data_IF_364198504680
#
_entry.id   IF_364198504680
#
_cell.length_a   1.000
_cell.length_b   1.000
_cell.length_c   1.000
_cell.angle_alpha   90.00
_cell.angle_beta   90.00
_cell.angle_gamma   90.00
#
_symmetry.space_group_name_H-M   'P 1'
#
loop_
_entity.id
_entity.type
_entity.pdbx_description
1 polymer ?
#
# COMPACT_ATOMS: atom_id res chain seq x y z
N UNK A 1 16.26 -2.31 -18.03
CA UNK A 1 16.31 -0.59 -17.65
C UNK A 1 17.77 -0.18 -17.97
N UNK A 2 17.73 0.60 -18.26
CA UNK A 2 19.13 1.20 -19.04
C UNK A 2 19.46 2.09 -17.34
N UNK A 3 20.92 2.35 -17.13
CA UNK A 3 21.18 3.62 -16.23
C UNK A 3 20.85 4.38 -16.22
N UNK A 4 20.53 5.25 -18.13
CA UNK A 4 20.02 6.60 -17.91
C UNK A 4 18.58 6.09 -17.48
N UNK A 5 17.62 5.53 -17.18
CA UNK A 5 16.08 4.93 -16.86
C UNK A 5 16.15 5.26 -15.27
N UNK A 6 17.23 4.33 -15.36
CA UNK A 6 17.65 4.61 -13.31
C UNK A 6 17.24 6.20 -12.96
N UNK A 7 18.41 6.51 -13.77
CA UNK A 7 18.98 8.00 -13.15
C UNK A 7 17.94 8.81 -13.17
N UNK A 8 17.08 9.19 -14.19
CA UNK A 8 16.31 9.84 -14.42
C UNK A 8 14.70 8.99 -13.33
N UNK A 9 14.68 7.98 -12.81
CA UNK A 9 13.82 7.78 -12.01
C UNK A 9 14.46 8.45 -10.74
N UNK A 10 15.45 7.83 -9.75
CA UNK A 10 16.16 8.36 -8.98
C UNK A 10 15.31 9.83 -9.11
N UNK A 11 15.88 10.83 -9.94
CA UNK A 11 15.81 12.03 -9.84
C UNK A 11 14.57 12.86 -9.68
N UNK A 12 13.74 11.78 -10.21
CA UNK A 12 12.25 12.16 -10.12
C UNK A 12 12.03 11.80 -8.89
N UNK A 13 12.23 11.10 -8.05
CA UNK A 13 11.58 10.41 -6.71
C UNK A 13 12.44 11.67 -5.57
N UNK A 14 13.84 11.89 -5.99
CA UNK A 14 14.27 13.00 -5.08
C UNK A 14 13.53 14.32 -5.20
N UNK A 15 12.77 14.74 -6.23
CA UNK A 15 11.72 15.66 -6.37
C UNK A 15 10.76 15.10 -6.08
N UNK A 16 9.75 14.10 -5.50
CA UNK A 16 8.71 13.56 -5.16
C UNK A 16 8.79 13.80 -3.83
N UNK A 17 10.09 13.40 -3.46
CA UNK A 17 10.31 13.27 -1.70
C UNK A 17 10.42 14.80 -1.45
N UNK A 18 10.85 15.75 -1.68
CA UNK A 18 11.30 16.97 -1.29
C UNK A 18 9.43 17.60 -1.15
N UNK A 19 8.59 17.61 -2.31
CA UNK A 19 7.42 18.39 -2.46
C UNK A 19 6.84 17.38 -1.25
N UNK A 20 6.93 16.04 -1.32
CA UNK A 20 6.57 15.81 0.47
C UNK A 20 6.53 15.99 1.40
N UNK A 21 8.10 16.10 2.09
CA UNK A 21 8.31 17.20 2.69
C UNK A 21 8.00 18.53 2.59
N UNK A 22 8.16 19.56 1.90
CA UNK A 22 7.51 20.58 2.33
C UNK A 22 5.65 20.51 2.29
N UNK A 23 4.81 19.54 1.61
CA UNK A 23 3.27 19.17 2.26
C UNK A 23 3.34 18.73 3.81
N UNK A 24 4.25 17.91 4.29
CA UNK A 24 3.57 17.10 5.52
C UNK A 24 4.51 16.98 6.42
N UNK A 25 4.52 16.93 7.79
CA UNK A 25 5.48 16.86 8.91
C UNK A 25 5.64 14.89 8.91
N UNK A 26 4.50 14.65 8.67
CA UNK A 26 4.30 12.98 8.92
C UNK A 26 4.97 12.01 8.40
N UNK A 27 6.31 11.77 8.86
CA UNK A 27 7.65 11.04 8.12
C UNK A 27 6.75 9.33 7.45
N UNK A 28 5.64 9.20 8.25
CA UNK A 28 5.02 7.67 7.94
C UNK A 28 4.11 7.96 6.74
N UNK A 29 3.56 9.21 6.75
CA UNK A 29 2.80 10.10 5.73
C UNK A 29 3.67 10.30 4.48
N UNK A 30 4.65 10.34 4.35
CA UNK A 30 5.66 10.79 3.38
C UNK A 30 6.05 9.54 2.59
N UNK A 31 6.94 8.39 4.01
CA UNK A 31 7.22 7.25 3.44
C UNK A 31 6.01 6.45 2.88
N UNK A 32 4.95 6.30 3.10
CA UNK A 32 3.88 5.55 2.69
C UNK A 32 3.35 6.35 0.83
N UNK A 33 3.76 7.45 0.98
CA UNK A 33 3.28 8.47 -0.29
C UNK A 33 4.35 8.03 -1.54
N UNK A 34 5.86 8.03 -0.75
CA UNK A 34 6.80 7.94 -2.03
C UNK A 34 6.83 7.11 -2.27
N UNK A 35 6.53 5.75 -1.13
CA UNK A 35 6.39 4.22 -1.91
C UNK A 35 5.47 3.85 -2.84
N UNK A 36 4.30 4.58 -3.01
CA UNK A 36 3.01 4.70 -3.77
C UNK A 36 4.05 5.41 -5.21
N UNK A 37 4.47 6.79 -5.31
CA UNK A 37 4.74 7.15 -6.27
C UNK A 37 5.79 6.18 -7.08
N UNK A 38 6.66 5.37 -6.13
CA UNK A 38 7.97 4.77 -6.88
C UNK A 38 7.36 3.87 -7.24
N UNK A 39 6.05 3.20 -7.13
CA UNK A 39 5.41 2.07 -7.78
C UNK A 39 4.58 2.75 -9.36
N UNK A 40 4.27 4.17 -9.17
CA UNK A 40 3.74 4.92 -10.62
C UNK A 40 5.07 5.31 -11.36
N UNK A 41 5.61 5.68 -10.71
CA UNK A 41 7.10 6.16 -11.35
C UNK A 41 7.24 5.13 -13.32
N UNK A 42 7.22 4.17 -12.52
CA UNK A 42 7.85 2.93 -12.95
C UNK A 42 6.92 3.12 -14.52
N UNK A 43 5.50 3.15 -14.66
CA UNK A 43 4.64 3.92 -15.93
C UNK A 43 5.00 4.75 -16.21
N UNK A 44 5.83 5.75 -16.37
CA UNK A 44 5.84 7.02 -17.24
C UNK A 44 7.31 6.77 -18.04
N UNK A 45 7.66 5.78 -18.06
CA UNK A 45 8.52 5.51 -19.40
C UNK A 45 9.69 6.36 -20.12
N UNK A 46 10.23 7.22 -18.55
CA UNK A 46 11.32 8.01 -19.61
C UNK A 46 11.33 9.27 -19.86
N UNK A 47 9.88 9.79 -19.55
CA UNK A 47 9.43 11.61 -20.25
C UNK A 47 9.52 12.14 -18.99
N UNK A 48 9.99 11.84 -17.73
CA UNK A 48 9.83 12.75 -16.36
C UNK A 48 10.15 14.14 -16.41
N UNK A 49 9.42 15.09 -16.28
CA UNK A 49 9.68 16.21 -16.34
C UNK A 49 9.17 16.92 -14.79
N UNK A 50 9.75 17.48 -14.20
CA UNK A 50 9.51 18.26 -12.71
C UNK A 50 8.35 18.37 -12.45
N UNK A 51 7.50 18.65 -13.23
CA UNK A 51 6.33 18.94 -13.05
C UNK A 51 5.62 17.55 -13.26
N UNK A 52 5.96 16.56 -13.50
CA UNK A 52 4.94 15.16 -13.39
C UNK A 52 5.59 14.97 -12.03
N UNK A 53 6.46 14.92 -11.67
CA UNK A 53 7.68 14.61 -10.49
C UNK A 53 6.15 15.32 -9.26
N UNK A 54 5.99 16.55 -9.62
CA UNK A 54 4.65 17.05 -8.33
C UNK A 54 3.90 16.50 -8.81
N UNK A 55 2.63 15.98 -9.57
CA UNK A 55 2.00 15.48 -10.08
C UNK A 55 1.59 14.53 -9.10
N UNK A 56 2.86 13.60 -9.77
CA UNK A 56 3.03 12.10 -8.76
C UNK A 56 3.15 12.58 -7.18
N UNK A 57 4.06 13.62 -6.58
CA UNK A 57 3.76 13.54 -5.32
C UNK A 57 2.38 13.60 -4.64
N UNK A 58 1.51 14.63 -5.21
CA UNK A 58 0.22 15.12 -4.64
C UNK A 58 -0.51 13.84 -5.35
N UNK A 59 -0.52 13.43 -6.01
CA UNK A 59 -1.62 11.78 -6.54
C UNK A 59 -0.94 10.93 -5.55
N UNK A 60 0.32 10.19 -5.65
CA UNK A 60 0.08 9.50 -4.01
C UNK A 60 0.16 10.02 -2.91
N UNK A 61 0.24 11.10 -2.38
CA UNK A 61 -0.40 11.35 -1.06
C UNK A 61 -1.70 11.61 -1.21
N UNK A 62 -2.67 11.65 -2.30
CA UNK A 62 -3.96 11.86 -2.45
C UNK A 62 -4.50 10.21 -2.24
N UNK A 63 -4.27 9.55 -2.76
CA UNK A 63 -4.42 8.16 -3.52
C UNK A 63 -4.38 7.35 -1.46
N UNK A 64 -2.58 7.46 -0.72
CA UNK A 64 -2.72 7.43 1.05
C UNK A 64 -3.64 7.80 1.51
N UNK A 65 -4.18 9.80 1.58
CA UNK A 65 -4.95 10.00 1.95
C UNK A 65 -6.21 9.38 2.02
N UNK A 66 -6.64 8.87 0.81
CA UNK A 66 -8.37 8.89 0.57
C UNK A 66 -8.17 6.98 1.34
N UNK A 67 -7.41 6.31 1.14
CA UNK A 67 -7.10 5.32 1.68
C UNK A 67 -7.61 5.11 2.86
N UNK A 68 -6.45 6.30 3.87
CA UNK A 68 -6.51 6.09 5.60
C UNK A 68 -8.09 6.70 5.65
N UNK A 69 -8.96 7.51 4.65
CA UNK A 69 -10.11 8.16 5.64
C UNK A 69 -11.44 6.73 5.28
N UNK A 70 -11.15 6.38 4.23
CA UNK A 70 -12.33 5.31 3.92
C UNK A 70 -12.28 4.02 5.13
N UNK A 71 -10.66 3.51 5.34
CA UNK A 71 -10.11 2.72 6.53
C UNK A 71 -11.16 3.40 7.74
N UNK A 72 -10.51 4.22 8.12
CA UNK A 72 -10.81 5.28 9.01
C UNK A 72 -12.61 4.93 9.36
N UNK A 73 -13.57 5.22 8.48
CA UNK A 73 -14.64 5.70 8.10
C UNK A 73 -15.52 4.27 8.05
N UNK A 74 -14.67 3.32 7.54
CA UNK A 74 -15.28 1.47 7.47
C UNK A 74 -15.32 1.04 8.86
N UNK A 75 -14.18 1.22 9.13
CA UNK A 75 -13.55 -0.06 10.85
C UNK A 75 -13.60 0.69 11.56
N UNK A 76 -13.38 1.84 11.81
CA UNK A 76 -13.05 2.76 12.95
C UNK A 76 -11.59 2.70 13.75
N UNK A 77 -10.51 2.40 12.88
CA UNK A 77 -9.69 1.64 13.58
C UNK A 77 -8.21 2.47 12.25
N UNK A 78 -7.46 3.62 12.64
CA UNK A 78 -6.60 3.52 12.38
C UNK A 78 -5.77 3.03 11.89
N UNK A 79 -5.13 2.69 10.40
CA UNK A 79 -4.55 1.41 9.61
C UNK A 79 -3.17 2.82 9.57
N UNK A 80 -2.24 1.69 9.75
CA UNK A 80 -0.62 2.30 9.66
C UNK A 80 -0.78 2.65 8.42
N UNK A 81 0.00 4.17 7.96
CA UNK A 81 0.38 4.30 6.49
C UNK A 81 1.42 3.82 5.74
N UNK A 82 2.23 2.64 5.79
CA UNK A 82 2.71 2.08 5.23
C UNK A 82 1.85 0.83 4.72
N UNK A 83 1.08 0.09 5.73
CA UNK A 83 0.27 -0.71 5.20
C UNK A 83 -0.90 -0.38 4.53
N UNK A 84 -1.48 1.19 4.19
CA UNK A 84 -2.15 1.60 3.71
C UNK A 84 -1.62 1.86 2.14
N UNK A 85 -0.18 1.93 2.33
CA UNK A 85 0.38 2.26 0.80
C UNK A 85 0.59 0.96 -0.19
N UNK A 86 0.75 -0.59 1.08
CA UNK A 86 0.67 -1.48 0.29
C UNK A 86 -0.71 -2.18 -0.44
N UNK A 87 -1.75 -1.79 0.68
CA UNK A 87 -3.03 -1.13 0.05
C UNK A 87 -3.47 -0.89 -1.15
N UNK A 88 -2.84 0.69 -1.20
CA UNK A 88 -3.12 1.11 -2.46
C UNK A 88 -2.16 0.63 -3.86
N UNK A 89 -0.92 0.09 -3.53
CA UNK A 89 -0.52 -0.51 -5.06
C UNK A 89 -1.09 -1.62 -5.03
N UNK A 90 -1.62 -2.64 -3.99
CA UNK A 90 -2.14 -4.25 -4.74
C UNK A 90 -3.60 -3.65 -5.25
N UNK A 91 -4.13 -2.26 -5.00
CA UNK A 91 -5.34 -2.29 -5.79
C UNK A 91 -4.98 -1.48 -7.02
N UNK A 92 -3.44 -1.62 -7.45
CA UNK A 92 -3.60 -0.57 -8.71
C UNK A 92 -3.22 -1.70 -9.47
N UNK A 93 -2.23 -2.77 -8.79
CA UNK A 93 -1.97 -3.66 -9.56
C UNK A 93 -3.40 -4.70 -9.75
N UNK A 94 -4.26 -5.48 -8.99
CA UNK A 94 -4.98 -6.33 -9.02
C UNK A 94 -6.82 -5.82 -9.29
N UNK A 95 -6.93 -4.37 -9.30
CA UNK A 95 -8.13 -3.82 -9.73
C UNK A 95 -8.93 -3.45 -8.00
N UNK A 96 -9.84 -2.86 -7.40
CA UNK A 96 -10.14 -2.43 -6.53
C UNK A 96 -11.13 -3.94 -6.09
N UNK A 97 -11.50 -4.56 -7.18
CA UNK A 97 -12.02 -6.07 -6.43
C UNK A 97 -10.91 -7.16 -5.91
N UNK A 98 -10.09 -7.27 -6.06
CA UNK A 98 -9.31 -8.47 -5.83
C UNK A 98 -8.30 -8.16 -4.88
N UNK A 99 -8.26 -6.39 -4.47
CA UNK A 99 -7.58 -6.26 -2.93
C UNK A 99 -7.71 -6.94 -1.58
N UNK A 100 -6.81 -7.97 -0.90
CA UNK A 100 -7.63 -8.29 0.08
C UNK A 100 -8.00 -7.18 1.16
N UNK A 101 -9.35 -7.11 0.87
CA UNK A 101 -9.67 -6.89 1.50
C UNK A 101 -9.87 -7.61 3.18
N UNK A 102 -9.25 -7.48 4.40
CA UNK A 102 -9.05 -8.25 5.26
C UNK A 102 -10.94 -7.80 6.03
N UNK A 103 -11.90 -8.44 6.34
CA UNK A 103 -12.90 -8.53 6.26
C UNK A 103 -13.52 -7.74 7.23
N UNK A 104 -14.45 -6.73 6.14
CA UNK A 104 -14.29 -5.22 6.54
C UNK A 104 -15.66 -5.13 7.47
N UNK A 105 -16.29 -6.31 7.71
CA UNK A 105 -17.30 -6.22 8.86
C UNK A 105 -16.74 -7.03 10.09
N UNK A 106 -17.46 -6.41 11.00
CA UNK A 106 -17.45 -7.49 12.44
C UNK A 106 -17.77 -8.61 12.61
N UNK A 107 -19.25 -8.59 11.61
CA UNK A 107 -19.52 -9.88 11.33
C UNK A 107 -18.47 -10.96 10.65
N UNK A 108 -18.18 -10.47 9.72
CA UNK A 108 -17.16 -11.23 8.74
C UNK A 108 -15.70 -11.91 9.61
N UNK A 109 -15.59 -10.72 10.52
CA UNK A 109 -13.79 -11.01 11.45
C UNK A 109 -14.03 -11.80 12.54
N UNK A 110 -16.09 -11.66 13.36
CA UNK A 110 -16.21 -13.59 14.00
C UNK A 110 -16.64 -14.74 12.68
N UNK A 111 -16.87 -14.59 11.79
CA UNK A 111 -16.86 -15.70 10.75
C UNK A 111 -15.98 -16.02 10.60
N UNK A 112 -14.73 -15.27 9.94
CA UNK A 112 -13.37 -15.71 10.42
C UNK A 112 -12.75 -16.09 11.21
N UNK A 113 -12.58 -15.75 12.48
CA UNK A 113 -12.26 -15.91 13.89
C UNK A 113 -12.78 -17.55 13.84
N UNK A 114 -13.91 -17.53 13.73
CA UNK A 114 -15.26 -18.71 14.32
C UNK A 114 -14.65 -19.86 13.03
N UNK A 115 -14.25 -19.77 11.94
CA UNK A 115 -13.83 -20.86 10.87
C UNK A 115 -12.56 -20.78 11.09
N UNK A 116 -11.53 -19.95 11.56
CA UNK A 116 -10.14 -20.26 12.02
C UNK A 116 -10.15 -21.02 13.37
N UNK A 117 -11.35 -21.21 14.67
CA UNK A 117 -11.62 -21.80 15.65
C UNK A 117 -12.16 -23.31 15.12
N UNK A 118 -13.07 -23.18 14.01
CA UNK A 118 -13.70 -24.65 13.84
C UNK A 118 -12.73 -25.57 12.65
N UNK A 119 -11.63 -24.58 12.29
CA UNK A 119 -10.48 -25.70 12.21
C UNK A 119 -10.26 -27.16 13.03
N UNK A 120 -10.26 -28.28 13.00
CA UNK A 120 -9.80 -29.12 13.36
C UNK A 120 -8.04 -29.63 14.33
N UNK A 121 -8.30 -28.96 15.07
CA UNK A 121 -6.63 -29.58 15.83
C UNK A 121 -6.56 -30.63 15.46
N UNK A 122 -6.68 -31.47 14.62
CA UNK A 122 -6.49 -33.07 14.52
C UNK A 122 -4.56 -33.05 14.65
N UNK A 123 -4.03 -32.86 15.77
CA UNK A 123 -2.77 -33.63 15.52
C UNK A 123 -2.31 -34.57 14.88
N UNK A 124 -0.75 -34.69 14.36
CA UNK A 124 -0.09 -35.41 13.77
C UNK A 124 0.21 -36.50 14.46
N UNK A 125 -0.59 -37.75 14.14
CA UNK A 125 -0.64 -39.04 15.21
C UNK A 125 1.01 -39.22 14.36
N UNK A 126 1.62 -39.60 15.05
CA UNK A 126 2.96 -40.38 14.44
C UNK A 126 2.64 -41.33 14.54
N UNK A 127 3.22 -42.31 13.70
CA UNK A 127 3.11 -44.16 13.41
C UNK A 127 3.87 -44.45 14.51
N UNK A 128 3.49 -45.12 15.70
CA UNK A 128 4.35 -46.00 16.36
C UNK A 128 4.55 -47.49 15.95
N UNK A 129 5.80 -47.39 15.44
CA UNK A 129 5.93 -49.10 14.76
C UNK A 129 6.16 -49.80 16.33
N UNK A 130 5.61 -50.60 15.98
CA UNK A 130 6.56 -52.51 16.86
C UNK A 130 7.18 -52.96 16.41
#
# INVERSE_FOLDING_TARGET
MTDIALARKDACLAVVHAVLTDLSDDSNLIGAALRVADYLVDDLEGKITETDAILLAVTALTKVNRAIREWNDVDGNAMDAMRVADFVIDEQMNGYDSAPHQPTSSAARIEARAAAVIRPTGSPVRPVHH
#
